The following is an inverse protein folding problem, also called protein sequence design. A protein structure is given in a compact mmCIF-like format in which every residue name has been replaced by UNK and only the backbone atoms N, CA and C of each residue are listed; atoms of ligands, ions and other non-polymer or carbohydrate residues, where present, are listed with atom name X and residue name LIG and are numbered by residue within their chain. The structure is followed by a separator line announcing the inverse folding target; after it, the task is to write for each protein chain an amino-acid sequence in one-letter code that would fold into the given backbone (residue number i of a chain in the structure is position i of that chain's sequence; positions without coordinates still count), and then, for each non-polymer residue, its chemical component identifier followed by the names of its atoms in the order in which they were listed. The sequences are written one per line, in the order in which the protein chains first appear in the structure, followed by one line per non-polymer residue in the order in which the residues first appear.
data_IF_444783886920
#
_entry.id   IF_444783886920
#
_cell.length_a   1.000
_cell.length_b   1.000
_cell.length_c   1.000
_cell.angle_alpha   90.00
_cell.angle_beta   90.00
_cell.angle_gamma   90.00
#
_symmetry.space_group_name_H-M   'P 1'
#
loop_
_entity.id
_entity.type
_entity.pdbx_description
1 polymer ?
#
# COMPACT_ATOMS: atom_id res chain seq x y z
N UNK A 1 -22.37 -18.73 0.88
CA UNK A 1 -22.49 -17.13 1.20
C UNK A 1 -21.21 -16.87 0.86
N UNK A 2 -20.93 -15.33 -0.07
CA UNK A 2 -20.09 -14.42 0.09
C UNK A 2 -20.17 -13.90 0.87
N UNK A 3 -18.95 -14.24 1.82
CA UNK A 3 -18.50 -12.90 3.09
C UNK A 3 -17.92 -11.77 2.66
N UNK A 4 -18.86 -10.31 2.53
CA UNK A 4 -18.37 -9.37 2.16
C UNK A 4 -17.11 -8.88 3.07
N UNK A 5 -16.00 -9.54 2.31
CA UNK A 5 -14.64 -9.30 2.74
C UNK A 5 -14.43 -7.39 2.41
N UNK A 6 -14.36 -6.66 3.92
CA UNK A 6 -14.43 -5.67 3.97
C UNK A 6 -12.84 -5.66 3.74
N UNK A 7 -12.32 -5.23 2.85
CA UNK A 7 -10.82 -4.43 1.94
C UNK A 7 -10.65 -3.22 2.61
N UNK A 8 -9.45 -3.31 2.92
CA UNK A 8 -8.62 -2.08 3.78
C UNK A 8 -9.24 -1.34 3.84
N UNK A 9 -9.63 -0.49 5.01
CA UNK A 9 -10.55 0.51 5.06
C UNK A 9 -9.75 1.75 5.07
N UNK A 10 -9.95 2.26 3.99
CA UNK A 10 -8.96 3.35 3.62
C UNK A 10 -8.96 4.38 4.73
N UNK A 11 -9.98 4.95 5.18
CA UNK A 11 -10.04 6.26 6.58
C UNK A 11 -8.96 5.58 7.19
N UNK A 12 -9.24 4.34 8.14
CA UNK A 12 -8.23 3.63 8.84
C UNK A 12 -6.62 3.94 8.49
N UNK A 13 -6.74 3.29 7.28
CA UNK A 13 -5.54 3.84 6.34
C UNK A 13 -4.92 4.93 6.63
N UNK A 14 -5.28 5.89 6.09
CA UNK A 14 -5.18 7.04 5.78
C UNK A 14 -4.43 7.67 6.98
N UNK A 15 -5.03 7.12 8.38
CA UNK A 15 -5.00 7.61 9.74
C UNK A 15 -3.06 7.13 10.41
N UNK A 16 -3.28 6.09 9.97
CA UNK A 16 -2.25 4.92 10.45
C UNK A 16 -0.84 5.41 9.80
N UNK A 17 -0.82 5.50 8.31
CA UNK A 17 0.02 5.73 7.56
C UNK A 17 0.65 7.40 7.89
N UNK A 18 -0.37 8.18 8.42
CA UNK A 18 -0.03 10.15 8.59
C UNK A 18 0.50 10.10 10.44
N UNK A 19 0.31 8.89 11.29
CA UNK A 19 0.58 8.48 12.31
C UNK A 19 1.93 8.06 12.68
N UNK A 20 2.49 7.11 11.67
CA UNK A 20 3.88 6.60 11.43
C UNK A 20 4.64 6.97 10.48
N UNK A 21 4.31 7.41 9.54
CA UNK A 21 5.27 8.30 8.73
C UNK A 21 5.34 9.80 8.26
N UNK A 22 4.70 10.39 9.13
CA UNK A 22 4.39 12.02 9.02
C UNK A 22 4.35 12.79 7.35
N UNK A 23 3.11 11.24 6.49
CA UNK A 23 3.66 12.15 5.60
C UNK A 23 2.67 12.99 4.74
N UNK A 24 3.09 13.56 3.58
CA UNK A 24 2.43 14.30 2.98
C UNK A 24 0.86 13.87 2.53
N UNK A 25 -0.47 14.76 3.02
CA UNK A 25 -1.55 13.84 2.98
C UNK A 25 -2.43 13.94 1.71
N UNK A 26 -1.87 14.32 0.47
CA UNK A 26 -2.06 14.09 -0.54
C UNK A 26 -1.59 12.38 -1.36
N UNK A 27 -0.04 11.95 -0.41
CA UNK A 27 0.70 10.98 -0.97
C UNK A 27 0.21 9.84 -0.21
N UNK A 28 -0.64 10.40 1.22
CA UNK A 28 -1.79 9.38 2.07
C UNK A 28 -2.47 9.30 1.25
N UNK A 29 -3.78 10.17 0.76
CA UNK A 29 -4.14 9.77 0.20
C UNK A 29 -4.30 8.36 -1.14
N UNK A 30 -3.25 8.48 -1.75
CA UNK A 30 -2.90 8.20 -2.65
C UNK A 30 -2.62 6.39 -2.98
N UNK A 31 -1.56 6.57 -1.52
CA UNK A 31 -1.09 5.46 -1.00
C UNK A 31 -1.99 4.50 -0.64
N UNK A 32 -3.44 5.01 0.41
CA UNK A 32 -4.22 4.51 1.07
C UNK A 32 -5.46 4.08 -0.24
N UNK A 33 -5.16 4.90 -1.10
CA UNK A 33 -6.47 4.08 -2.48
C UNK A 33 -5.54 2.50 -3.04
N UNK A 34 -4.41 2.89 -3.73
CA UNK A 34 -3.51 1.74 -3.97
C UNK A 34 -3.62 0.91 -2.98
N UNK A 35 -3.66 0.58 -1.89
CA UNK A 35 -3.89 -0.32 -0.80
C UNK A 35 -5.04 -1.01 -0.82
N UNK A 36 -5.77 -0.05 -0.98
CA UNK A 36 -7.45 -0.30 -1.31
C UNK A 36 -7.39 -1.26 -2.47
N UNK A 37 -6.78 -0.76 -3.52
CA UNK A 37 -7.45 -1.22 -4.62
C UNK A 37 -6.36 -2.72 -5.01
N UNK A 38 -5.49 -2.58 -4.31
CA UNK A 38 -4.52 -4.35 -4.11
C UNK A 38 -5.37 -5.30 -3.26
N UNK A 39 -5.91 -4.63 -2.37
CA UNK A 39 -6.83 -5.93 -1.13
C UNK A 39 -8.43 -6.03 -2.19
N UNK A 40 -8.62 -5.01 -2.80
CA UNK A 40 -10.01 -5.72 -3.71
C UNK A 40 -9.38 -6.97 -5.00
N UNK A 41 -8.29 -6.70 -5.16
CA UNK A 41 -7.71 -7.49 -6.15
C UNK A 41 -8.11 -9.12 -6.97
N UNK A 42 -7.88 -9.33 -5.17
CA UNK A 42 -7.78 -11.19 -4.95
C UNK A 42 -6.23 -11.69 -4.85
N UNK A 43 -5.78 -10.61 -5.66
CA UNK A 43 -4.12 -11.35 -6.26
C UNK A 43 -3.35 -11.67 -4.72
N UNK A 44 -3.53 -11.03 -3.74
CA UNK A 44 -2.87 -11.16 -2.44
C UNK A 44 -2.69 -12.64 -1.48
N UNK A 45 -4.42 -12.26 -1.74
CA UNK A 45 -5.24 -13.73 -0.54
C UNK A 45 -4.76 -14.56 -2.52
N UNK A 46 -4.76 -14.62 -3.17
CA UNK A 46 -4.23 -15.68 -3.85
C UNK A 46 -2.49 -16.06 -3.37
N UNK A 47 -1.77 -15.20 -3.88
CA UNK A 47 -0.20 -15.43 -3.27
C UNK A 47 -0.20 -15.83 -2.39
N UNK A 48 -0.48 -15.30 -1.42
CA UNK A 48 -0.32 -15.30 0.26
C UNK A 48 -1.47 -16.24 1.50
N UNK A 49 -2.69 -16.40 0.69
CA UNK A 49 -3.35 -17.09 1.55
C UNK A 49 -4.42 -16.94 2.59
N UNK A 50 -4.19 -15.30 2.72
CA UNK A 50 -4.58 -14.57 3.39
C UNK A 50 -4.82 -12.84 3.32
N UNK A 51 -5.88 -12.62 3.62
CA UNK A 51 -6.27 -11.07 3.54
C UNK A 51 -5.41 -10.16 4.14
N UNK A 52 -5.10 -8.88 3.41
CA UNK A 52 -4.10 -7.61 3.71
C UNK A 52 -4.74 -6.86 4.21
N UNK A 53 -4.28 -6.53 5.74
CA UNK A 53 -4.65 -5.65 6.93
C UNK A 53 -3.91 -4.53 6.68
N UNK A 54 -4.97 -3.47 7.38
CA UNK A 54 -3.74 -2.05 7.52
C UNK A 54 -2.28 -2.23 8.19
N UNK A 55 -2.55 -3.31 9.11
CA UNK A 55 -1.23 -3.32 10.33
C UNK A 55 -0.19 -4.02 9.24
N UNK A 56 -0.57 -5.43 8.30
CA UNK A 56 0.29 -5.39 7.50
C UNK A 56 1.02 -4.30 6.71
N UNK A 57 -0.19 -3.82 5.76
CA UNK A 57 0.73 -2.65 4.98
C UNK A 57 1.51 -1.71 5.76
N UNK A 58 1.48 -1.14 6.99
CA UNK A 58 2.17 -0.26 7.88
C UNK A 58 3.39 -0.91 8.59
N UNK A 59 3.22 -2.59 8.55
CA UNK A 59 4.84 -2.98 9.14
C UNK A 59 5.67 -3.28 7.96
N UNK A 60 4.78 -3.83 6.95
CA UNK A 60 5.91 -3.56 5.56
C UNK A 60 6.47 -2.72 5.57
N UNK A 61 5.95 -1.33 5.16
CA UNK A 61 5.77 -0.18 5.04
C UNK A 61 7.15 0.24 5.90
N UNK A 62 7.20 -0.16 7.24
CA UNK A 62 8.46 0.58 7.91
C UNK A 62 9.97 -0.22 7.62
N UNK A 63 9.14 -1.37 6.92
CA UNK A 63 10.68 -2.60 6.56
C UNK A 63 11.56 -1.63 5.31
N UNK A 64 11.20 -0.66 5.00
CA UNK A 64 11.49 0.40 4.15
C UNK A 64 12.77 0.52 4.37
N UNK A 65 13.81 1.93 3.85
CA UNK A 65 14.87 2.31 4.20
C UNK A 65 14.96 3.27 5.15
N UNK A 66 15.16 4.34 5.92
CA UNK A 66 14.87 4.92 6.67
C UNK A 66 14.69 6.34 6.00
N UNK A 67 15.23 6.48 4.71
CA UNK A 67 15.57 7.84 3.85
C UNK A 67 14.09 7.93 2.77
N UNK A 68 13.44 6.48 3.09
CA UNK A 68 12.32 6.80 1.92
C UNK A 68 10.96 7.74 2.26
N UNK A 69 10.83 8.26 1.58
CA UNK A 69 9.45 8.73 1.71
C UNK A 69 8.30 8.08 1.31
N UNK A 70 6.87 7.94 1.83
CA UNK A 70 5.79 7.15 1.86
C UNK A 70 5.61 6.39 0.22
N UNK A 71 5.49 6.97 -0.56
CA UNK A 71 5.32 6.78 -1.78
C UNK A 71 6.87 5.94 -2.62
N UNK A 72 7.53 6.13 -2.24
CA UNK A 72 9.17 5.76 -2.08
C UNK A 72 8.90 3.92 -1.04
N UNK A 73 8.77 3.85 0.02
CA UNK A 73 8.40 2.77 0.74
C UNK A 73 6.96 1.53 -0.13
N UNK A 74 6.00 2.74 -0.57
CA UNK A 74 5.19 1.58 -1.02
C UNK A 74 5.24 0.96 -2.20
N UNK A 75 6.17 2.13 -3.04
CA UNK A 75 7.19 1.33 -4.25
C UNK A 75 7.96 0.32 -4.05
N UNK A 76 8.75 0.24 -2.70
CA UNK A 76 10.06 -0.46 -2.82
C UNK A 76 9.30 -1.78 -2.31
N UNK A 77 8.25 -1.84 -1.45
CA UNK A 77 7.57 -3.22 -0.61
C UNK A 77 6.87 -3.71 -2.03
N UNK A 78 6.16 -2.71 -2.99
CA UNK A 78 5.50 -3.84 -4.02
C UNK A 78 6.79 -3.95 -4.94
N UNK A 79 7.68 -3.61 -5.54
CA UNK A 79 8.86 -4.00 -5.83
C UNK A 79 9.23 -5.53 -5.15
N UNK A 80 9.47 -5.59 -3.90
CA UNK A 80 9.45 -6.81 -3.19
C UNK A 80 8.55 -8.22 -3.57
N UNK A 81 7.20 -7.58 -3.67
CA UNK A 81 6.25 -8.81 -4.56
C UNK A 81 5.81 -8.99 -5.46
N UNK A 82 6.20 -8.07 -6.38
CA UNK A 82 6.70 -7.81 -8.01
C UNK A 82 7.64 -9.02 -8.01
N UNK A 83 8.58 -8.67 -7.39
CA UNK A 83 9.53 -9.73 -7.73
C UNK A 83 9.47 -11.50 -7.03
N UNK A 84 8.58 -11.53 -6.16
CA UNK A 84 8.20 -12.89 -5.28
C UNK A 84 7.39 -13.34 -6.73
N UNK A 85 6.03 -13.07 -6.76
CA UNK A 85 5.02 -13.44 -7.40
C UNK A 85 4.25 -12.35 -9.10
N UNK A 86 5.00 -11.39 -8.93
CA UNK A 86 4.93 -10.77 -10.25
C UNK A 86 3.53 -10.03 -10.30
N UNK A 87 3.52 -9.34 -10.91
CA UNK A 87 2.10 -8.24 -11.25
C UNK A 87 1.57 -7.63 -10.42
N UNK A 88 2.35 -6.62 -9.13
CA UNK A 88 1.94 -5.81 -8.39
C UNK A 88 2.26 -4.55 -8.97
N UNK A 89 3.61 -4.25 -9.94
CA UNK A 89 4.15 -2.68 -10.43
C UNK A 89 2.67 -1.70 -10.62
N UNK A 90 1.08 -3.10 -11.20
CA UNK A 90 0.43 -2.00 -11.38
C UNK A 90 -0.13 -0.89 -10.62
N UNK A 91 -0.13 -1.27 -9.01
CA UNK A 91 -0.44 -1.35 -8.03
C UNK A 91 0.36 0.00 -7.59
N UNK A 92 1.51 0.31 -8.05
CA UNK A 92 2.34 1.55 -7.55
C UNK A 92 2.08 2.92 -7.93
N UNK A 93 2.59 3.68 -6.93
CA UNK A 93 2.43 5.12 -7.37
C UNK A 93 3.81 5.77 -8.36
N UNK A 94 3.14 6.21 -9.42
CA UNK A 94 3.93 6.82 -10.01
C UNK A 94 4.50 8.18 -9.70
N UNK A 95 5.52 8.81 -10.08
CA UNK A 95 6.42 9.43 -9.49
C UNK A 95 6.03 10.82 -10.33
N UNK A 96 5.11 11.17 -11.45
CA UNK A 96 4.90 11.97 -12.15
C UNK A 96 4.03 13.19 -11.96
N UNK A 97 3.30 12.39 -10.41
CA UNK A 97 2.39 13.25 -9.32
C UNK A 97 3.22 14.40 -8.90
N UNK A 98 4.74 14.11 -8.34
CA UNK A 98 5.91 14.52 -7.87
C UNK A 98 6.40 16.25 -8.70
N UNK A 99 6.08 16.78 -9.39
CA UNK A 99 6.80 17.40 -10.95
C UNK A 99 5.67 18.79 -10.19
N UNK A 100 4.72 19.09 -9.43
CA UNK A 100 3.91 20.45 -9.39
C UNK A 100 3.73 20.56 -7.85
N UNK A 101 4.77 21.02 -6.97
CA UNK A 101 4.34 21.97 -5.88
C UNK A 101 5.93 22.78 -6.20
#
# INVERSE_FOLDING_TARGET
MRVLHPGVDRTELERELRDAFDADPDIVTVVARQARDLSESDQFVTDFGAELTVEDIVDNLADAPEDYQLAERWNWWLGALDLSHGGYARFSVRQDIDKTS
#
